data_IF_917005337752
#
_entry.id   IF_917005337752
#
_cell.length_a   1.000
_cell.length_b   1.000
_cell.length_c   1.000
_cell.angle_alpha   90.00
_cell.angle_beta   90.00
_cell.angle_gamma   90.00
#
_symmetry.space_group_name_H-M   'P 1'
#
loop_
_entity.id
_entity.type
_entity.pdbx_description
1 polymer ?
#
# COMPACT_ATOMS: atom_id res chain seq x y z
N UNK A 1 78.02 -9.50 18.63
CA UNK A 1 77.01 -10.39 19.38
C UNK A 1 75.61 -9.91 19.24
N UNK A 2 74.81 -10.98 19.42
CA UNK A 2 73.65 -10.79 19.09
C UNK A 2 73.03 -9.32 18.00
N UNK A 3 73.35 -9.36 17.21
CA UNK A 3 73.00 -8.31 15.90
C UNK A 3 72.14 -9.12 14.98
N UNK A 4 70.80 -8.99 14.67
CA UNK A 4 70.22 -9.64 13.71
C UNK A 4 69.91 -8.96 12.48
N UNK A 5 69.93 -9.46 11.60
CA UNK A 5 69.59 -8.83 10.14
C UNK A 5 69.23 -10.01 8.60
N UNK A 6 67.93 -9.66 8.11
CA UNK A 6 67.60 -10.38 7.14
C UNK A 6 68.45 -10.43 5.90
N UNK A 7 68.54 -11.13 4.97
CA UNK A 7 69.65 -11.86 3.92
C UNK A 7 69.02 -10.42 2.58
N UNK A 8 69.80 -9.87 2.51
CA UNK A 8 69.45 -8.79 1.13
C UNK A 8 69.19 -9.52 0.00
N UNK A 9 69.75 -11.09 0.09
CA UNK A 9 69.18 -11.35 -1.49
C UNK A 9 68.32 -12.87 -0.92
N UNK A 10 67.99 -13.02 -0.40
CA UNK A 10 66.92 -13.80 0.43
C UNK A 10 65.62 -13.29 2.01
N UNK A 11 64.92 -12.39 1.33
CA UNK A 11 64.24 -11.96 2.45
C UNK A 11 63.77 -13.37 3.86
N UNK A 12 63.55 -14.42 3.59
CA UNK A 12 62.97 -15.41 4.15
C UNK A 12 63.99 -15.44 5.15
N UNK A 13 65.62 -15.81 4.54
CA UNK A 13 66.61 -15.72 5.60
C UNK A 13 66.93 -14.54 7.10
N UNK A 14 66.92 -14.75 7.66
CA UNK A 14 67.18 -13.73 8.91
C UNK A 14 68.64 -14.73 9.66
N UNK A 15 69.66 -13.96 9.36
CA UNK A 15 71.09 -14.25 10.14
C UNK A 15 70.92 -13.81 11.80
N UNK A 16 71.69 -13.81 12.38
CA UNK A 16 71.96 -13.86 14.14
C UNK A 16 73.15 -13.85 14.62
N UNK A 17 73.95 -13.09 14.86
CA UNK A 17 75.77 -13.36 15.17
C UNK A 17 75.63 -14.36 16.37
N UNK A 18 76.63 -14.77 16.72
CA UNK A 18 76.20 -15.73 18.36
C UNK A 18 77.60 -16.39 18.12
N UNK A 19 78.10 -15.78 19.26
CA UNK A 19 79.82 -16.54 19.79
C UNK A 19 80.85 -16.32 18.74
N UNK A 20 80.75 -15.06 17.76
CA UNK A 20 81.31 -14.78 16.66
C UNK A 20 81.20 -15.62 15.61
N UNK A 21 79.76 -16.87 15.26
CA UNK A 21 79.65 -17.16 14.37
C UNK A 21 78.19 -17.21 14.19
N UNK A 22 77.56 -16.99 12.36
CA UNK A 22 76.46 -16.39 11.93
C UNK A 22 75.58 -18.05 11.87
N UNK A 23 74.43 -17.59 12.22
CA UNK A 23 73.17 -18.85 12.11
C UNK A 23 72.20 -18.11 11.19
N UNK A 24 71.86 -18.63 10.29
CA UNK A 24 70.87 -18.44 9.57
C UNK A 24 69.60 -19.54 9.81
N UNK A 25 68.39 -18.75 10.27
CA UNK A 25 67.10 -19.06 9.96
C UNK A 25 66.42 -19.04 8.62
N UNK A 26 65.77 -20.05 8.36
CA UNK A 26 64.95 -20.11 6.85
C UNK A 26 63.53 -19.72 7.76
N UNK A 27 62.91 -19.11 7.18
CA UNK A 27 61.37 -18.73 7.78
C UNK A 27 60.70 -20.00 6.25
N UNK A 28 59.76 -20.67 6.90
CA UNK A 28 58.89 -20.98 6.33
C UNK A 28 57.43 -20.86 6.15
N UNK A 29 56.79 -20.15 5.27
CA UNK A 29 55.99 -19.62 4.77
C UNK A 29 54.62 -20.57 5.09
N UNK A 30 53.53 -20.17 5.55
CA UNK A 30 52.36 -21.04 5.81
C UNK A 30 51.97 -21.43 4.29
N UNK A 31 50.95 -22.04 3.89
CA UNK A 31 49.76 -22.03 3.09
C UNK A 31 49.19 -20.72 2.59
N UNK A 32 49.50 -20.16 1.47
CA UNK A 32 48.25 -19.19 1.43
C UNK A 32 47.23 -19.49 0.34
N UNK A 33 46.00 -19.95 0.96
CA UNK A 33 44.70 -19.34 0.16
C UNK A 33 43.71 -18.09 0.70
N UNK A 34 43.56 -17.89 -1.38
CA UNK A 34 43.14 -16.06 -1.61
C UNK A 34 41.85 -16.12 -1.64
N UNK A 35 40.87 -15.77 -0.87
CA UNK A 35 39.99 -15.69 -1.39
C UNK A 35 39.47 -15.53 -2.61
N UNK A 36 38.10 -15.20 -2.88
CA UNK A 36 37.46 -15.39 -4.34
C UNK A 36 37.72 -13.73 -4.59
N UNK A 37 38.01 -13.31 -5.66
CA UNK A 37 38.39 -11.95 -6.39
C UNK A 37 39.51 -11.26 -5.99
N UNK A 38 40.66 -12.15 -5.40
CA UNK A 38 42.08 -11.89 -4.92
C UNK A 38 43.08 -12.79 -5.40
N UNK A 39 44.34 -12.37 -5.87
CA UNK A 39 45.07 -13.15 -6.22
C UNK A 39 46.77 -13.35 -5.55
N UNK A 40 47.19 -14.09 -5.83
CA UNK A 40 48.61 -14.09 -4.91
C UNK A 40 49.76 -13.36 -5.63
N UNK A 41 50.26 -12.70 -4.70
CA UNK A 41 51.69 -12.02 -5.17
C UNK A 41 52.62 -11.98 -4.26
N UNK A 42 53.47 -12.01 -5.27
CA UNK A 42 54.74 -11.77 -4.25
C UNK A 42 55.45 -10.60 -3.97
N UNK A 43 55.59 -9.76 -2.77
CA UNK A 43 55.83 -8.48 -2.91
C UNK A 43 57.17 -8.09 -2.66
N UNK A 44 57.94 -6.99 -3.42
CA UNK A 44 59.54 -7.21 -3.10
C UNK A 44 60.07 -7.16 -1.77
N UNK A 45 60.76 -7.62 -1.27
CA UNK A 45 61.61 -7.50 -0.03
C UNK A 45 60.50 -8.19 1.22
N UNK A 46 59.34 -9.40 0.96
CA UNK A 46 58.85 -9.74 1.58
C UNK A 46 59.17 -11.18 1.24
N UNK A 47 58.96 -11.88 2.24
CA UNK A 47 59.38 -13.64 2.37
C UNK A 47 58.48 -14.01 1.90
N UNK A 48 57.15 -13.95 2.46
CA UNK A 48 56.03 -14.64 2.00
C UNK A 48 55.45 -13.88 0.91
N UNK A 49 54.15 -14.79 0.47
CA UNK A 49 53.19 -14.04 -0.58
C UNK A 49 52.06 -13.62 0.01
N UNK A 50 51.49 -12.54 -0.45
CA UNK A 50 50.11 -12.11 0.20
C UNK A 50 48.96 -11.98 -1.10
N UNK A 51 48.04 -12.16 -0.17
CA UNK A 51 46.40 -11.80 -1.55
C UNK A 51 46.63 -10.46 -1.88
N UNK A 52 46.22 -9.96 -2.62
CA UNK A 52 45.95 -9.05 -3.23
C UNK A 52 44.71 -8.69 -4.51
N UNK A 53 43.61 -7.56 -4.21
CA UNK A 53 42.79 -7.75 -5.01
C UNK A 53 42.75 -7.94 -6.42
N UNK A 54 41.78 -8.18 -7.45
CA UNK A 54 42.00 -7.96 -8.86
C UNK A 54 41.39 -7.13 -9.20
N UNK A 55 42.12 -5.73 -9.52
CA UNK A 55 41.55 -4.58 -9.60
C UNK A 55 40.93 -4.49 -10.94
N UNK A 56 41.07 -5.10 -11.87
CA UNK A 56 40.77 -4.75 -13.52
C UNK A 56 39.73 -5.69 -13.84
N UNK A 57 39.51 -6.50 -13.52
CA UNK A 57 37.89 -7.59 -14.16
C UNK A 57 37.01 -6.77 -13.55
N UNK A 58 36.37 -7.05 -15.09
CA UNK A 58 34.75 -6.04 -15.03
C UNK A 58 33.40 -7.36 -14.55
N UNK A 59 32.75 -7.41 -14.17
CA UNK A 59 31.84 -8.33 -13.41
C UNK A 59 30.50 -8.35 -14.85
N UNK A 60 29.99 -9.60 -15.56
CA UNK A 60 29.20 -10.02 -15.84
C UNK A 60 27.78 -10.29 -15.26
N UNK A 61 26.73 -9.48 -15.27
CA UNK A 61 25.12 -9.77 -14.63
C UNK A 61 24.47 -9.66 -14.95
N UNK A 62 23.45 -10.59 -15.43
CA UNK A 62 21.94 -10.44 -16.46
C UNK A 62 22.47 -9.89 -17.89
N UNK A 63 23.41 -9.96 -18.14
CA UNK A 63 24.65 -9.19 -19.62
C UNK A 63 24.89 -8.00 -19.72
N UNK A 64 24.78 -6.99 -18.64
CA UNK A 64 25.00 -6.05 -18.24
C UNK A 64 26.78 -6.45 -17.65
N UNK A 65 27.77 -5.58 -18.12
CA UNK A 65 28.86 -5.53 -17.34
C UNK A 65 29.11 -4.38 -16.72
N UNK A 66 29.14 -4.88 -14.99
CA UNK A 66 29.74 -3.52 -14.42
C UNK A 66 31.15 -3.91 -14.05
N UNK A 67 31.74 -2.30 -13.64
CA UNK A 67 33.39 -2.15 -13.34
C UNK A 67 33.62 -2.56 -12.08
N UNK A 68 34.75 -2.74 -11.39
CA UNK A 68 35.34 -3.38 -10.60
C UNK A 68 34.91 -2.28 -9.67
N UNK A 69 34.38 -2.36 -8.54
CA UNK A 69 33.87 -2.00 -7.34
C UNK A 69 32.70 -1.09 -7.72
N UNK A 70 31.63 -1.54 -8.53
CA UNK A 70 30.35 -0.87 -8.88
C UNK A 70 29.40 -1.60 -7.79
N UNK A 71 28.38 -0.90 -7.99
CA UNK A 71 27.27 -1.27 -6.55
C UNK A 71 26.39 -1.29 -7.42
N UNK A 72 25.04 -2.01 -7.27
CA UNK A 72 23.61 -1.94 -7.81
C UNK A 72 22.75 -2.45 -7.04
N UNK A 73 21.20 -1.79 -7.06
CA UNK A 73 20.32 -2.68 -6.32
C UNK A 73 19.82 -3.56 -7.72
N UNK A 74 19.17 -4.90 -7.03
CA UNK A 74 18.52 -5.70 -7.98
C UNK A 74 17.29 -5.46 -7.64
N UNK A 75 17.02 -5.15 -6.33
CA UNK A 75 16.07 -5.30 -5.77
C UNK A 75 15.89 -4.41 -4.51
N UNK A 76 14.77 -3.93 -3.86
CA UNK A 76 14.61 -3.30 -3.05
C UNK A 76 15.17 -3.80 -1.24
N UNK A 77 15.43 -4.86 -1.51
CA UNK A 77 16.44 -5.98 -0.41
C UNK A 77 17.83 -5.66 -0.78
N UNK A 78 18.03 -6.54 -2.60
CA UNK A 78 18.99 -6.59 -2.46
C UNK A 78 20.41 -6.16 -3.39
N UNK A 79 21.31 -5.65 -3.24
CA UNK A 79 22.40 -4.86 -3.67
C UNK A 79 23.54 -5.81 -4.10
N UNK A 80 23.72 -5.88 -5.15
CA UNK A 80 25.26 -5.98 -5.59
C UNK A 80 26.60 -5.27 -5.54
N UNK A 81 27.58 -6.25 -6.20
CA UNK A 81 28.89 -5.60 -5.95
C UNK A 81 29.71 -6.38 -6.66
N UNK A 82 30.58 -5.61 -7.63
CA UNK A 82 31.79 -5.74 -8.49
C UNK A 82 32.81 -6.42 -7.84
N UNK A 83 33.05 -7.36 -7.20
CA UNK A 83 34.86 -7.25 -6.51
C UNK A 83 35.76 -8.37 -7.77
N UNK A 84 36.92 -8.38 -8.13
CA UNK A 84 37.64 -8.98 -8.37
C UNK A 84 36.99 -9.94 -9.71
N UNK A 85 36.07 -9.22 -11.10
CA UNK A 85 35.54 -10.37 -11.57
C UNK A 85 34.41 -11.10 -11.19
N UNK A 86 33.87 -11.00 -10.02
CA UNK A 86 33.01 -11.81 -9.30
C UNK A 86 31.97 -11.13 -8.44
N UNK A 87 30.19 -11.40 -8.95
CA UNK A 87 29.32 -10.69 -8.70
C UNK A 87 28.97 -10.96 -7.03
N UNK A 88 29.20 -10.52 -5.84
CA UNK A 88 28.58 -10.62 -4.53
C UNK A 88 27.62 -9.74 -4.22
N UNK A 89 26.19 -10.50 -3.95
CA UNK A 89 24.80 -9.55 -3.78
C UNK A 89 24.99 -10.07 -2.33
N UNK A 90 24.41 -9.18 -1.77
CA UNK A 90 23.95 -8.86 0.16
C UNK A 90 22.27 -8.73 0.00
N UNK A 91 21.64 -9.74 0.18
CA UNK A 91 20.25 -8.93 1.05
C UNK A 91 20.09 -8.74 2.21
N UNK A 92 19.39 -7.74 2.56
CA UNK A 92 18.90 -7.29 4.10
C UNK A 92 18.12 -8.23 4.11
N UNK A 93 18.40 -8.97 5.79
CA UNK A 93 16.90 -9.58 6.54
C UNK A 93 16.61 -8.31 7.22
N UNK A 94 15.12 -8.17 7.47
CA UNK A 94 14.36 -7.65 7.24
C UNK A 94 14.01 -8.37 9.13
N UNK A 95 13.88 -7.29 10.55
CA UNK A 95 13.75 -7.69 11.26
C UNK A 95 12.18 -8.58 11.43
N UNK A 96 11.95 -8.98 12.47
CA UNK A 96 10.47 -9.56 12.40
C UNK A 96 9.58 -7.70 13.14
N UNK A 97 8.79 -7.49 12.64
CA UNK A 97 8.15 -6.39 12.97
C UNK A 97 7.22 -6.67 14.21
N UNK A 98 7.02 -6.10 15.19
CA UNK A 98 6.09 -6.18 16.22
C UNK A 98 5.17 -4.77 15.90
N UNK A 99 4.12 -5.18 15.42
CA UNK A 99 3.48 -4.09 15.53
C UNK A 99 1.87 -3.55 15.97
N UNK A 100 1.91 -2.57 16.86
CA UNK A 100 0.92 -2.47 18.07
C UNK A 100 -0.88 -3.54 17.72
N UNK A 101 -2.04 -3.51 18.73
CA UNK A 101 -2.89 -4.18 18.16
C UNK A 101 -3.90 -3.40 16.82
N UNK A 102 -3.69 -2.04 16.49
CA UNK A 102 -4.35 -1.65 15.84
C UNK A 102 -3.75 -1.64 14.14
N UNK A 103 -2.72 -2.00 14.04
CA UNK A 103 -1.12 -1.82 12.83
C UNK A 103 -1.04 -3.28 12.65
N UNK A 104 -0.71 -3.34 11.37
CA UNK A 104 -0.32 -4.27 10.89
C UNK A 104 1.30 -4.32 9.95
N UNK A 105 2.18 -5.33 10.32
CA UNK A 105 3.19 -5.14 9.26
C UNK A 105 3.23 -5.15 7.56
N UNK A 106 3.62 -4.12 7.27
CA UNK A 106 3.06 -4.20 5.51
C UNK A 106 4.62 -3.45 5.15
N UNK A 107 4.74 -3.88 3.79
CA UNK A 107 5.55 -3.60 2.70
C UNK A 107 5.42 -2.35 1.91
N UNK A 108 5.82 -1.46 2.01
CA UNK A 108 5.19 0.00 1.34
C UNK A 108 6.29 -0.43 -0.14
N UNK A 109 5.88 0.36 -1.05
CA UNK A 109 6.56 0.79 -2.51
C UNK A 109 8.17 1.36 -1.99
N UNK A 110 8.93 0.95 -2.76
CA UNK A 110 10.17 1.21 -2.54
C UNK A 110 10.71 1.09 -1.28
N UNK A 111 10.30 0.10 -0.10
CA UNK A 111 10.89 -0.30 0.99
C UNK A 111 10.77 -1.40 0.32
N UNK A 112 12.61 -1.73 1.53
CA UNK A 112 13.05 -3.53 1.51
C UNK A 112 12.27 -4.25 2.68
N UNK A 113 11.65 -3.21 3.72
CA UNK A 113 11.44 -4.03 5.10
C UNK A 113 9.99 -3.32 5.75
N UNK A 114 9.01 -4.46 5.97
CA UNK A 114 8.04 -4.46 6.56
C UNK A 114 7.98 -2.93 7.55
N UNK A 115 7.19 -1.96 7.16
CA UNK A 115 6.89 -1.01 8.40
C UNK A 115 4.95 -1.35 9.11
N UNK A 116 4.92 -0.92 10.23
CA UNK A 116 3.38 -0.68 10.60
C UNK A 116 2.82 0.06 10.09
N UNK A 117 1.85 0.17 9.27
CA UNK A 117 0.57 0.52 8.71
C UNK A 117 -0.58 0.39 9.53
N UNK A 118 -1.93 1.33 9.74
CA UNK A 118 -2.93 0.70 10.30
C UNK A 118 -3.82 -0.10 9.34
N UNK A 119 -4.58 -1.30 10.50
CA UNK A 119 -5.37 -1.68 9.60
C UNK A 119 -6.59 -1.04 8.31
N UNK A 120 -6.42 -2.22 7.22
CA UNK A 120 -7.55 -1.77 6.41
C UNK A 120 -8.68 -1.35 7.16
N UNK A 121 -9.49 -0.34 6.87
CA UNK A 121 -10.96 0.16 7.10
C UNK A 121 -11.61 -0.27 6.07
N UNK A 122 -13.09 -0.35 6.24
CA UNK A 122 -14.33 -0.82 5.25
C UNK A 122 -15.63 0.19 5.81
N UNK A 123 -15.70 0.80 5.02
CA UNK A 123 -17.42 1.57 4.91
C UNK A 123 -17.93 0.77 4.06
N UNK A 124 -19.51 1.10 4.96
CA UNK A 124 -20.49 0.48 4.11
C UNK A 124 -21.84 1.46 3.72
N UNK A 125 -22.63 1.14 2.76
CA UNK A 125 -23.87 1.40 2.51
C UNK A 125 -24.84 0.65 2.47
N UNK A 126 -26.09 0.46 2.81
CA UNK A 126 -27.26 -0.40 2.87
C UNK A 126 -28.51 0.28 2.90
N UNK A 127 -29.49 -0.41 2.54
CA UNK A 127 -31.11 -0.12 2.95
C UNK A 127 -31.25 1.40 1.76
N UNK A 128 -31.69 2.19 2.77
CA UNK A 128 -32.22 3.46 2.79
C UNK A 128 -31.51 4.42 3.11
N UNK A 129 -30.54 5.16 2.95
CA UNK A 129 -29.49 4.60 2.41
C UNK A 129 -28.27 4.59 3.86
N UNK A 130 -28.19 3.83 4.55
CA UNK A 130 -27.25 4.18 5.78
C UNK A 130 -25.68 3.62 5.24
N UNK A 131 -25.26 5.13 6.17
CA UNK A 131 -23.85 4.62 5.75
C UNK A 131 -23.11 4.04 7.18
N UNK A 132 -21.87 3.08 7.05
CA UNK A 132 -21.13 2.89 8.02
C UNK A 132 -20.22 3.46 8.00
N UNK A 133 -19.62 4.59 8.54
CA UNK A 133 -17.86 5.34 8.18
C UNK A 133 -16.81 4.13 8.16
N UNK A 134 -15.52 4.75 8.26
CA UNK A 134 -14.40 3.47 8.34
C UNK A 134 -13.91 3.50 9.81
N UNK A 135 -14.47 5.13 10.71
CA UNK A 135 -14.05 4.79 11.66
C UNK A 135 -15.57 4.71 12.95
N UNK A 136 -16.15 3.87 12.04
CA UNK A 136 -17.18 3.23 12.96
C UNK A 136 -18.72 4.26 13.36
N UNK A 137 -18.76 5.24 12.61
CA UNK A 137 -20.33 5.95 13.04
C UNK A 137 -21.32 5.84 11.79
N UNK A 138 -22.43 5.26 12.35
CA UNK A 138 -23.16 5.44 11.34
C UNK A 138 -24.45 6.88 10.98
N UNK A 139 -24.66 6.74 9.54
CA UNK A 139 -24.96 8.01 9.18
C UNK A 139 -26.43 7.58 8.09
N UNK A 140 -27.54 8.32 8.67
CA UNK A 140 -28.62 8.12 7.70
C UNK A 140 -28.91 9.67 7.01
N UNK A 141 -28.66 8.95 5.48
CA UNK A 141 -28.42 10.70 4.59
C UNK A 141 -29.52 9.84 3.46
N UNK A 142 -30.09 10.81 3.47
CA UNK A 142 -31.86 10.98 2.28
C UNK A 142 -31.54 11.81 0.95
N UNK A 143 -30.41 11.96 0.77
CA UNK A 143 -30.49 12.72 -0.63
C UNK A 143 -30.40 12.01 -1.86
N UNK A 144 -31.28 12.02 -2.95
CA UNK A 144 -30.92 11.70 -4.50
C UNK A 144 -30.26 11.99 -5.71
N UNK A 145 -28.94 12.89 -5.08
CA UNK A 145 -28.16 13.01 -5.71
C UNK A 145 -26.98 12.03 -5.62
N UNK A 146 -25.93 12.62 -6.89
CA UNK A 146 -24.64 11.74 -7.45
C UNK A 146 -23.47 12.32 -6.03
N UNK A 147 -23.07 11.56 -5.02
CA UNK A 147 -22.08 12.31 -4.06
C UNK A 147 -20.86 11.69 -3.86
N UNK A 148 -20.06 12.23 -3.63
CA UNK A 148 -18.25 11.08 -3.49
C UNK A 148 -18.96 10.78 -1.91
N UNK A 149 -18.47 9.37 -2.17
CA UNK A 149 -18.96 8.34 -1.19
C UNK A 149 -17.11 8.12 -0.28
N UNK A 150 -16.29 8.01 -1.52
CA UNK A 150 -15.02 8.08 -0.46
C UNK A 150 -13.85 8.55 -1.74
N UNK A 151 -13.02 9.50 -1.40
CA UNK A 151 -11.94 9.35 -2.22
C UNK A 151 -10.73 10.03 -1.45
N UNK A 152 -9.31 9.61 -2.19
CA UNK A 152 -7.77 10.19 -1.38
C UNK A 152 -8.14 11.48 -1.07
N UNK A 153 -7.87 12.38 -0.50
CA UNK A 153 -8.05 14.00 -0.53
C UNK A 153 -6.77 14.46 -0.06
N UNK A 154 -5.23 13.58 -0.50
CA UNK A 154 -4.43 13.75 -0.42
C UNK A 154 -3.38 13.68 -2.06
N UNK A 155 -3.22 12.45 -2.01
CA UNK A 155 -2.60 12.26 -3.52
C UNK A 155 -3.59 11.91 -5.01
N UNK A 156 -4.66 11.48 -4.60
CA UNK A 156 -6.26 11.85 -5.43
C UNK A 156 -6.07 10.41 -6.06
N UNK A 157 -5.21 9.24 -5.45
CA UNK A 157 -4.95 7.93 -6.46
C UNK A 157 -6.57 7.28 -6.61
N UNK A 158 -7.90 7.76 -6.11
CA UNK A 158 -9.15 7.19 -7.04
C UNK A 158 -9.60 8.07 -5.81
N UNK A 159 -11.34 8.09 -6.75
CA UNK A 159 -12.61 8.65 -6.13
C UNK A 159 -13.84 7.53 -6.52
N UNK A 160 -14.05 7.34 -5.55
CA UNK A 160 -16.01 6.75 -5.03
C UNK A 160 -16.88 7.55 -5.07
N UNK A 161 -17.87 7.31 -6.29
CA UNK A 161 -19.15 8.10 -6.26
C UNK A 161 -20.00 7.11 -6.11
N UNK A 162 -21.11 7.68 -5.60
CA UNK A 162 -22.13 6.68 -5.59
C UNK A 162 -23.50 7.84 -6.14
N UNK A 163 -24.79 7.40 -6.97
CA UNK A 163 -26.03 7.71 -7.92
C UNK A 163 -26.89 7.48 -6.73
N UNK A 164 -27.94 8.14 -5.66
CA UNK A 164 -28.70 7.71 -5.34
C UNK A 164 -29.99 7.91 -5.75
N UNK A 165 -30.86 6.78 -5.64
CA UNK A 165 -32.20 7.17 -6.43
C UNK A 165 -33.81 7.23 -5.38
N UNK A 166 -34.52 7.88 -5.60
CA UNK A 166 -35.81 7.60 -4.68
C UNK A 166 -36.59 6.67 -5.14
N UNK A 167 -36.69 6.01 -5.80
CA UNK A 167 -37.20 4.75 -6.51
C UNK A 167 -38.91 5.18 -6.73
N UNK A 168 -39.29 6.68 -7.06
CA UNK A 168 -40.54 7.35 -7.07
C UNK A 168 -41.13 7.54 -5.60
N UNK A 169 -40.50 7.17 -4.31
CA UNK A 169 -40.94 7.31 -3.20
C UNK A 169 -40.44 8.64 -2.22
N UNK A 170 -41.42 9.61 -1.77
CA UNK A 170 -40.56 10.60 -1.10
C UNK A 170 -40.09 10.09 0.27
N UNK A 171 -39.10 11.02 0.51
CA UNK A 171 -38.53 10.98 1.86
C UNK A 171 -37.60 9.67 1.83
N UNK A 172 -37.48 9.07 1.29
CA UNK A 172 -36.06 7.69 1.11
C UNK A 172 -35.57 7.89 -0.03
N UNK A 173 -34.10 7.29 -0.11
CA UNK A 173 -33.56 7.36 -1.12
C UNK A 173 -32.99 5.86 -1.37
N UNK A 174 -32.25 5.08 -2.15
CA UNK A 174 -31.13 3.97 -2.13
C UNK A 174 -29.80 4.29 -3.15
N UNK A 175 -28.98 3.22 -3.09
CA UNK A 175 -28.17 3.62 -3.60
C UNK A 175 -28.10 2.46 -4.67
N UNK A 176 -28.07 3.82 -6.05
CA UNK A 176 -28.51 3.04 -7.46
C UNK A 176 -27.65 2.68 -8.07
N UNK A 177 -26.18 3.28 -8.42
CA UNK A 177 -25.17 2.87 -8.50
C UNK A 177 -23.87 3.37 -8.48
N UNK A 178 -22.55 3.15 -8.77
CA UNK A 178 -21.61 3.44 -8.16
C UNK A 178 -20.44 3.78 -9.69
N UNK A 179 -19.78 4.69 -9.36
CA UNK A 179 -18.53 4.88 -10.21
C UNK A 179 -16.90 5.10 -9.42
N UNK A 180 -16.61 4.49 -9.72
CA UNK A 180 -14.90 4.00 -9.55
C UNK A 180 -13.84 4.84 -10.41
N UNK A 181 -12.78 5.49 -9.78
CA UNK A 181 -12.42 6.15 -11.01
C UNK A 181 -11.07 6.02 -10.48
N UNK A 182 -9.68 5.26 -10.41
CA UNK A 182 -8.52 4.99 -10.57
C UNK A 182 -7.66 4.72 -11.73
N UNK A 183 -6.06 5.27 -11.78
CA UNK A 183 -5.03 4.96 -12.37
C UNK A 183 -5.84 5.47 -13.93
N UNK A 184 -6.64 6.51 -14.06
CA UNK A 184 -7.62 6.87 -15.63
C UNK A 184 -8.54 6.03 -16.22
N UNK A 185 -8.69 4.95 -15.32
CA UNK A 185 -9.73 4.25 -15.90
C UNK A 185 -11.35 4.36 -14.91
N UNK A 186 -12.57 4.32 -15.58
CA UNK A 186 -13.65 4.79 -14.86
C UNK A 186 -13.96 3.34 -15.14
N UNK A 187 -14.87 2.83 -14.18
CA UNK A 187 -15.61 2.03 -14.07
C UNK A 187 -16.67 2.31 -13.48
N UNK A 188 -18.32 1.96 -14.08
CA UNK A 188 -19.70 1.99 -13.87
C UNK A 188 -20.55 0.61 -13.41
N UNK A 189 -20.85 0.28 -11.75
CA UNK A 189 -21.43 -0.74 -11.05
C UNK A 189 -22.53 -0.41 -11.27
N UNK A 190 -23.46 -0.79 -12.07
CA UNK A 190 -24.83 -0.46 -12.10
C UNK A 190 -25.48 -1.50 -11.60
N UNK A 191 -27.06 -1.16 -11.65
CA UNK A 191 -27.84 -2.22 -10.92
C UNK A 191 -27.97 -4.08 -12.16
N UNK A 192 -28.13 -4.49 -11.22
CA UNK A 192 -28.29 -6.37 -11.63
C UNK A 192 -26.66 -6.60 -11.98
N UNK A 193 -25.46 -5.82 -11.19
CA UNK A 193 -24.35 -6.10 -11.23
C UNK A 193 -23.93 -6.28 -12.96
N UNK A 194 -24.35 -5.26 -13.74
CA UNK A 194 -23.96 -4.76 -14.94
C UNK A 194 -22.80 -4.01 -14.36
N UNK A 195 -21.42 -4.47 -15.31
CA UNK A 195 -20.30 -3.39 -15.35
C UNK A 195 -20.02 -2.69 -16.78
N UNK A 196 -19.61 -1.45 -16.64
CA UNK A 196 -18.73 -0.36 -17.51
C UNK A 196 -17.40 -0.31 -17.34
N UNK A 197 -16.55 -0.31 -18.06
CA UNK A 197 -15.37 0.03 -18.34
C UNK A 197 -15.52 1.39 -19.41
N UNK A 198 -14.87 2.69 -19.10
CA UNK A 198 -14.54 3.28 -19.65
C UNK A 198 -15.58 3.67 -20.89
N UNK A 199 -16.95 3.44 -20.32
CA UNK A 199 -18.35 3.97 -20.49
C UNK A 199 -18.44 2.27 -21.58
N UNK A 200 -18.27 1.00 -21.70
CA UNK A 200 -18.29 0.11 -22.67
C UNK A 200 -18.80 -1.15 -21.33
N UNK A 201 -19.51 -1.91 -21.84
CA UNK A 201 -20.36 -3.23 -20.75
C UNK A 201 -19.48 -4.03 -21.27
N UNK A 202 -19.00 -4.86 -19.87
CA UNK A 202 -17.69 -5.54 -20.31
C UNK A 202 -18.36 -6.82 -19.14
N UNK A 203 -18.07 -8.04 -20.21
CA UNK A 203 -18.28 -9.24 -18.82
C UNK A 203 -17.39 -9.46 -17.94
N UNK A 204 -17.24 -10.09 -17.04
CA UNK A 204 -16.90 -10.52 -16.15
C UNK A 204 -16.06 -12.39 -15.68
N UNK A 205 -14.92 -12.98 -15.26
CA UNK A 205 -14.18 -11.31 -14.82
C UNK A 205 -13.80 -10.81 -15.89
N UNK A 206 -13.19 -9.67 -15.71
CA UNK A 206 -12.12 -8.46 -16.56
C UNK A 206 -11.10 -8.43 -15.79
N UNK A 207 -10.05 -8.20 -16.62
CA UNK A 207 -8.98 -7.76 -15.78
C UNK A 207 -8.13 -6.53 -16.80
N UNK A 208 -7.89 -5.37 -16.11
CA UNK A 208 -6.77 -4.55 -16.97
C UNK A 208 -5.49 -4.59 -16.00
N UNK A 209 -4.52 -5.14 -16.38
CA UNK A 209 -3.41 -5.48 -15.69
C UNK A 209 -2.44 -4.15 -15.73
N UNK A 210 -1.55 -3.99 -14.87
CA UNK A 210 -1.54 -4.33 -13.32
C UNK A 210 -2.74 -3.55 -12.53
N UNK A 211 -3.69 -2.86 -12.83
CA UNK A 211 -4.30 -1.48 -12.09
C UNK A 211 -5.69 -2.05 -11.89
N UNK A 212 -6.54 -3.07 -12.85
CA UNK A 212 -8.00 -3.33 -11.96
C UNK A 212 -8.17 -5.00 -12.29
N UNK A 213 -8.84 -5.37 -11.32
CA UNK A 213 -9.36 -6.76 -11.61
C UNK A 213 -10.94 -7.14 -10.73
N UNK A 214 -12.06 -7.16 -11.44
CA UNK A 214 -13.27 -7.19 -11.48
C UNK A 214 -14.04 -8.55 -12.02
N UNK A 215 -14.41 -9.10 -10.95
CA UNK A 215 -14.65 -10.57 -10.74
C UNK A 215 -16.37 -10.13 -10.19
N UNK A 216 -16.93 -11.50 -10.23
CA UNK A 216 -18.17 -11.83 -9.77
C UNK A 216 -17.84 -12.75 -9.00
N UNK A 217 -18.73 -13.08 -8.00
CA UNK A 217 -18.94 -14.32 -7.02
C UNK A 217 -20.17 -14.63 -6.83
N UNK A 218 -21.36 -15.24 -7.27
CA UNK A 218 -22.60 -15.66 -7.24
C UNK A 218 -23.38 -14.14 -7.26
N UNK A 219 -23.96 -13.51 -6.64
CA UNK A 219 -24.48 -12.02 -6.56
C UNK A 219 -23.98 -10.86 -6.55
N UNK A 220 -22.88 -11.03 -6.14
CA UNK A 220 -22.00 -9.76 -6.07
C UNK A 220 -20.94 -9.98 -6.91
N UNK A 221 -20.33 -8.89 -7.24
CA UNK A 221 -19.30 -7.88 -8.15
C UNK A 221 -18.52 -7.45 -6.86
N UNK A 222 -17.06 -8.17 -7.07
CA UNK A 222 -15.61 -7.81 -6.56
C UNK A 222 -14.92 -6.92 -7.82
N UNK A 223 -14.66 -5.73 -7.47
CA UNK A 223 -13.22 -4.73 -8.15
C UNK A 223 -12.71 -4.45 -7.01
N UNK A 224 -11.20 -4.74 -7.90
CA UNK A 224 -9.90 -4.69 -6.87
C UNK A 224 -9.26 -3.94 -7.77
N UNK A 225 -8.13 -2.82 -6.91
CA UNK A 225 -7.19 -2.15 -7.79
C UNK A 225 -5.46 -2.09 -7.06
N UNK A 226 -4.66 -1.60 -7.95
CA UNK A 226 -3.16 -1.97 -7.82
C UNK A 226 -2.91 -1.16 -6.66
N UNK A 227 -3.91 -0.08 -5.97
CA UNK A 227 -3.85 1.11 -4.98
C UNK A 227 -4.50 0.22 -3.55
N UNK A 228 -4.90 -0.96 -3.72
CA UNK A 228 -5.15 -1.89 -2.87
C UNK A 228 -6.81 -1.39 -2.25
N UNK A 229 -7.32 -0.48 -2.80
CA UNK A 229 -8.64 -0.18 -3.21
C UNK A 229 -9.65 -1.44 -3.64
N UNK A 230 -10.37 -1.60 -2.34
CA UNK A 230 -11.58 -2.78 -2.80
C UNK A 230 -13.15 -2.53 -2.56
N UNK A 231 -13.85 -2.65 -3.70
CA UNK A 231 -15.09 -2.31 -3.89
C UNK A 231 -15.92 -3.48 -4.04
N UNK A 232 -17.30 -4.00 -2.84
CA UNK A 232 -17.99 -4.86 -3.46
C UNK A 232 -19.31 -3.89 -3.60
N UNK A 233 -20.05 -4.64 -4.65
CA UNK A 233 -21.42 -4.12 -4.69
C UNK A 233 -22.22 -5.88 -5.11
N UNK A 234 -23.50 -6.12 -4.47
CA UNK A 234 -24.69 -6.60 -4.57
C UNK A 234 -25.58 -6.50 -5.69
N UNK A 235 -25.78 -5.57 -6.65
CA UNK A 235 -26.43 -5.08 -7.59
C UNK A 235 -27.66 -4.44 -7.62
N UNK A 236 -27.96 -4.23 -6.15
CA UNK A 236 -29.06 -3.45 -5.75
C UNK A 236 -28.83 -1.86 -4.86
N UNK A 237 -28.71 -2.57 -3.54
CA UNK A 237 -28.83 -1.65 -2.32
C UNK A 237 -27.57 -1.46 -1.34
N UNK A 238 -26.56 -2.68 -1.61
CA UNK A 238 -25.48 -3.06 -0.43
C UNK A 238 -24.44 -2.72 -1.47
N UNK A 239 -23.35 -1.79 -1.31
CA UNK A 239 -22.05 -2.05 -1.31
C UNK A 239 -20.71 -1.76 0.33
N UNK A 240 -19.42 -1.50 -0.22
CA UNK A 240 -18.63 -1.59 0.84
C UNK A 240 -17.35 -1.44 -0.03
N UNK A 241 -16.71 -0.17 0.46
CA UNK A 241 -15.44 0.28 0.20
C UNK A 241 -14.47 0.25 1.26
N UNK A 242 -13.47 -0.56 0.56
CA UNK A 242 -12.39 -0.69 1.56
C UNK A 242 -11.13 -0.21 1.59
N UNK A 243 -10.11 0.00 2.15
CA UNK A 243 -9.08 0.76 1.69
C UNK A 243 -7.98 0.23 2.45
N UNK A 244 -6.48 0.40 2.20
CA UNK A 244 -5.44 -0.41 3.00
C UNK A 244 -5.33 1.12 4.07
N UNK A 245 -4.61 0.38 5.31
CA UNK A 245 -4.59 1.05 6.43
C UNK A 245 -3.46 2.54 5.76
N UNK A 246 -2.59 2.19 5.10
CA UNK A 246 -1.97 3.61 4.29
C UNK A 246 -2.74 5.15 3.80
N UNK A 247 -4.29 4.52 3.72
CA UNK A 247 -4.63 6.06 3.22
C UNK A 247 -5.51 6.50 5.10
N UNK A 248 -5.26 5.97 5.88
CA UNK A 248 -5.45 6.07 7.34
C UNK A 248 -5.23 8.18 7.51
N UNK A 249 -6.06 8.70 7.66
CA UNK A 249 -6.19 10.23 7.68
C UNK A 249 -5.84 11.11 6.49
N UNK A 250 -6.04 10.15 5.38
CA UNK A 250 -6.03 10.31 3.57
C UNK A 250 -7.31 10.65 3.31
N UNK A 251 -8.44 10.09 3.72
CA UNK A 251 -9.97 10.38 3.05
C UNK A 251 -10.87 10.85 3.47
N UNK A 252 -11.72 11.59 2.47
CA UNK A 252 -12.89 12.68 2.89
C UNK A 252 -13.66 11.43 2.16
N UNK A 253 -15.21 12.56 1.92
CA UNK A 253 -16.31 11.85 1.62
C UNK A 253 -17.79 11.51 2.56
N UNK A 254 -18.65 10.72 2.36
CA UNK A 254 -19.56 10.04 2.71
C UNK A 254 -19.28 8.87 3.49
N UNK A 255 -17.87 8.39 3.48
CA UNK A 255 -17.50 7.47 4.82
C UNK A 255 -16.34 7.94 5.63
N UNK A 256 -16.78 9.20 5.82
CA UNK A 256 -15.55 10.01 6.74
C UNK A 256 -14.20 10.24 6.59
N UNK A 257 -13.45 10.61 7.30
CA UNK A 257 -11.80 10.56 7.36
C UNK A 257 -10.79 9.54 7.53
N UNK A 258 -11.30 8.15 8.06
CA UNK A 258 -10.34 7.22 8.47
C UNK A 258 -9.41 8.09 9.58
N UNK A 259 -9.65 8.34 10.22
CA UNK A 259 -8.46 9.11 11.25
C UNK A 259 -8.98 8.67 12.70
N UNK A 260 -9.40 7.35 12.72
CA UNK A 260 -9.27 6.87 14.25
C UNK A 260 -10.56 7.46 14.85
N UNK A 261 -11.64 8.74 14.83
CA UNK A 261 -11.82 9.60 15.60
C UNK A 261 -13.60 9.49 15.05
N UNK A 262 -14.50 8.77 15.10
CA UNK A 262 -15.96 8.77 15.40
C UNK A 262 -16.60 10.02 14.96
N UNK A 263 -16.25 10.83 15.88
CA UNK A 263 -16.71 11.89 16.76
C UNK A 263 -16.59 13.29 15.47
N UNK A 264 -15.62 12.92 14.53
CA UNK A 264 -15.79 13.94 13.87
C UNK A 264 -15.24 13.59 12.43
N UNK A 265 -16.40 12.49 12.15
CA UNK A 265 -16.76 11.38 10.96
C UNK A 265 -17.19 12.95 10.33
N UNK A 266 -18.30 13.02 10.60
CA UNK A 266 -19.25 14.26 9.82
C UNK A 266 -18.57 15.90 9.17
N UNK A 267 -17.43 15.50 9.06
CA UNK A 267 -17.10 16.67 8.03
C UNK A 267 -16.87 17.06 6.80
N UNK A 268 -17.69 17.98 6.46
CA UNK A 268 -18.33 18.77 5.54
C UNK A 268 -17.20 19.08 4.44
N UNK A 269 -17.53 19.07 2.89
CA UNK A 269 -16.32 19.27 2.74
C UNK A 269 -15.84 20.56 2.20
N UNK A 270 -16.13 21.26 2.99
CA UNK A 270 -15.49 22.91 3.09
C UNK A 270 -14.70 23.00 4.67
N UNK A 271 -14.35 21.44 5.18
CA UNK A 271 -13.93 21.12 6.68
C UNK A 271 -14.69 21.43 7.83
N UNK A 272 -16.10 21.74 7.69
CA UNK A 272 -16.67 22.28 9.30
C UNK A 272 -17.26 20.76 9.68
N UNK A 273 -17.14 20.54 11.04
CA UNK A 273 -17.82 19.57 11.70
C UNK A 273 -19.52 19.59 11.72
N UNK A 274 -20.19 19.37 11.34
CA UNK A 274 -22.02 19.04 11.98
C UNK A 274 -22.61 18.15 12.23
N UNK A 275 -23.35 18.47 13.43
CA UNK A 275 -24.21 17.42 13.54
C UNK A 275 -25.35 16.52 12.66
N UNK A 276 -25.58 18.03 11.34
CA UNK A 276 -27.04 17.49 10.58
C UNK A 276 -26.02 16.55 9.56
N UNK A 277 -26.92 15.30 9.76
CA UNK A 277 -26.35 14.49 7.69
C UNK A 277 -26.97 15.25 6.56
N UNK A 278 -27.94 15.89 6.54
CA UNK A 278 -27.85 16.60 5.30
C UNK A 278 -27.31 17.74 5.06
N UNK A 279 -26.42 18.77 5.96
CA UNK A 279 -25.65 19.46 5.67
C UNK A 279 -24.32 19.09 5.44
N UNK A 280 -23.91 17.56 5.86
CA UNK A 280 -22.90 16.68 5.54
C UNK A 280 -22.89 15.99 4.37
N UNK A 281 -23.74 15.47 4.04
CA UNK A 281 -23.93 14.35 2.57
C UNK A 281 -24.24 15.51 1.87
N UNK A 282 -25.12 16.64 1.67
CA UNK A 282 -25.11 17.53 0.58
C UNK A 282 -24.05 18.45 0.11
N UNK A 283 -23.00 18.38 1.20
CA UNK A 283 -21.71 19.00 0.31
C UNK A 283 -20.91 17.76 0.30
N UNK A 284 -20.91 17.08 0.08
CA UNK A 284 -20.45 16.22 -0.69
C UNK A 284 -20.93 15.71 -2.20
N UNK A 285 -22.21 16.72 -2.70
CA UNK A 285 -22.34 16.52 -3.98
C UNK A 285 -21.47 16.73 -4.94
N UNK A 286 -21.88 16.12 -5.77
CA UNK A 286 -21.01 15.69 -7.64
C UNK A 286 -21.38 17.14 -7.88
N UNK A 287 -20.92 17.80 -9.01
CA UNK A 287 -21.82 18.73 -9.77
C UNK A 287 -22.09 18.30 -11.28
N UNK A 288 -23.78 18.64 -11.21
CA UNK A 288 -23.97 17.62 -12.26
C UNK A 288 -23.73 18.30 -13.95
N UNK A 289 -22.69 17.05 -14.66
CA UNK A 289 -22.31 16.88 -15.60
C UNK A 289 -23.84 16.86 -16.65
N UNK A 290 -23.54 17.99 -17.57
CA UNK A 290 -24.72 18.49 -18.20
C UNK A 290 -25.88 16.75 -18.36
N UNK A 291 -26.84 17.36 -18.51
CA UNK A 291 -27.81 15.99 -18.62
C UNK A 291 -28.51 15.38 -17.43
N UNK A 292 -27.80 15.62 -16.11
CA UNK A 292 -28.13 14.45 -15.47
C UNK A 292 -29.79 14.95 -14.75
N UNK A 293 -30.78 14.28 -13.98
CA UNK A 293 -31.42 14.39 -13.75
C UNK A 293 -31.44 15.58 -12.62
N UNK A 294 -32.70 16.83 -12.75
CA UNK A 294 -33.08 17.36 -11.41
C UNK A 294 -32.75 16.77 -9.61
N UNK A 295 -31.74 16.75 -9.25
CA UNK A 295 -31.64 16.11 -7.97
C UNK A 295 -32.06 16.71 -6.64
N UNK A 296 -32.74 16.38 -5.64
CA UNK A 296 -33.39 16.87 -4.78
C UNK A 296 -32.49 16.69 -3.00
N UNK A 297 -31.55 17.88 -2.78
CA UNK A 297 -30.90 17.89 -1.68
C UNK A 297 -31.53 17.17 -0.20
N UNK A 298 -30.81 16.55 0.58
CA UNK A 298 -31.86 15.78 1.71
C UNK A 298 -32.00 17.28 2.85
N UNK A 299 -32.80 17.16 3.26
CA UNK A 299 -32.97 17.71 4.32
C UNK A 299 -33.12 16.95 5.78
N UNK A 300 -32.93 17.41 6.98
CA UNK A 300 -32.90 17.01 7.98
C UNK A 300 -34.31 16.47 8.76
N UNK A 301 -35.25 16.41 7.94
CA UNK A 301 -36.42 15.71 8.27
C UNK A 301 -36.55 14.36 8.85
N UNK A 302 -36.89 14.39 10.23
CA UNK A 302 -37.09 12.85 10.72
C UNK A 302 -38.67 12.63 10.62
N UNK A 303 -38.37 11.39 10.09
CA UNK A 303 -39.75 11.22 9.40
C UNK A 303 -40.79 10.45 10.64
N UNK A 304 -39.94 10.83 11.58
CA UNK A 304 -40.95 9.83 12.76
C UNK A 304 -41.34 10.95 13.63
N UNK A 305 -41.17 12.71 13.41
CA UNK A 305 -42.04 13.66 13.53
C UNK A 305 -43.13 14.03 12.70
N UNK A 306 -42.94 13.86 11.51
CA UNK A 306 -44.02 13.80 10.60
C UNK A 306 -45.46 12.78 10.67
N UNK A 307 -44.63 11.31 10.77
CA UNK A 307 -45.80 10.10 11.29
C UNK A 307 -46.69 10.14 12.37
N UNK A 308 -47.98 10.06 11.86
CA UNK A 308 -48.97 9.93 12.75
C UNK A 308 -48.70 9.20 14.02
N UNK A 309 -48.98 9.06 14.89
CA UNK A 309 -48.85 8.49 16.31
C UNK A 309 -48.97 6.65 16.35
N UNK A 310 -49.83 6.22 15.34
CA UNK A 310 -50.07 4.70 15.13
C UNK A 310 -49.07 4.14 14.59
N UNK A 311 -48.35 4.94 13.54
CA UNK A 311 -47.26 4.14 12.22
C UNK A 311 -45.41 4.59 13.34
N UNK A 312 -45.65 5.25 14.15
CA UNK A 312 -44.74 5.99 15.33
C UNK A 312 -44.43 4.92 16.06
N UNK A 313 -45.88 4.33 17.01
CA UNK A 313 -46.23 3.23 17.51
C UNK A 313 -45.61 1.57 17.22
N UNK A 314 -46.27 1.40 16.12
CA UNK A 314 -46.41 0.38 15.41
C UNK A 314 -44.04 0.31 14.97
N UNK A 315 -43.84 1.14 14.44
CA UNK A 315 -42.26 1.13 14.03
C UNK A 315 -41.29 0.99 15.37
N UNK A 316 -41.75 1.93 16.47
CA UNK A 316 -41.07 1.25 17.46
C UNK A 316 -41.42 0.17 18.27
N UNK A 317 -42.59 -0.81 18.08
CA UNK A 317 -42.17 -2.29 18.32
C UNK A 317 -42.26 -2.88 17.32
N UNK A 318 -41.82 -2.87 16.13
CA UNK A 318 -41.36 -3.55 15.09
C UNK A 318 -39.83 -3.49 15.18
N UNK A 319 -39.29 -2.30 15.34
CA UNK A 319 -37.76 -1.93 15.88
C UNK A 319 -37.31 -2.24 16.97
N UNK A 320 -37.86 -2.40 17.85
CA UNK A 320 -37.27 -2.73 18.98
C UNK A 320 -36.98 -4.02 18.98
N UNK A 321 -37.32 -5.07 18.12
CA UNK A 321 -36.63 -6.47 18.30
C UNK A 321 -35.35 -6.61 17.34
N UNK A 322 -34.97 -5.66 16.82
CA UNK A 322 -33.96 -5.51 16.25
C UNK A 322 -32.64 -5.30 16.89
N UNK A 323 -33.00 -4.37 18.30
CA UNK A 323 -32.28 -4.01 19.69
C UNK A 323 -32.23 -4.89 20.36
N UNK A 324 -31.88 -6.33 20.39
CA UNK A 324 -31.48 -7.14 21.03
C UNK A 324 -30.36 -7.94 20.77
#
# INVERSE_FOLDING_TARGET
>A
EGEEWTDSANPCVTCMCKNGIIHCTLMECPPLECSIGEHRVQIAGKCCDSCEPVMDVKCLYQGVYHQPGDSWLVDECTTCECMGGSVKCSTRRCPNQDCGPSDVPSVLPGKCCPVCVAKPATCLVYGDPHYRTFDGTTIHFQGTCRYIMATDCDSQDFVVEVQHDDRGERGVSWAQNFTIRSAGIKVDLLQKNRVLVNGREVELPFLHEPDLAIEQSADTVLLNTKVGLKFLWNGDSYAEVSVPGTYKRKMCGLCGNFNGFPQDDLRTRMGQITNSPALFGNSWKVPAEGGDRQCAEATDVDPCNTAGYRVRKTATVKCAILQV
#
